data_IF_217357789052
#
_entry.id   IF_217357789052
#
_cell.length_a   1.000
_cell.length_b   1.000
_cell.length_c   1.000
_cell.angle_alpha   90.00
_cell.angle_beta   90.00
_cell.angle_gamma   90.00
#
_symmetry.space_group_name_H-M   'P 1'
#
loop_
_entity.id
_entity.type
_entity.pdbx_description
1 polymer ?
#
# COMPACT_ATOMS: atom_id res chain seq x y z
N UNK A 1 15.63 3.32 23.36
CA UNK A 1 14.76 4.50 23.01
C UNK A 1 14.12 4.66 24.32
N UNK A 2 14.16 5.78 24.34
CA UNK A 2 13.27 7.04 25.67
C UNK A 2 11.99 7.69 25.07
N UNK A 3 10.71 7.45 25.63
CA UNK A 3 9.53 7.42 25.15
C UNK A 3 9.58 8.80 25.74
N UNK A 4 8.74 9.79 24.88
CA UNK A 4 8.45 10.91 25.33
C UNK A 4 6.94 11.39 25.39
N UNK A 5 6.58 12.16 26.08
CA UNK A 5 4.82 12.43 26.62
C UNK A 5 3.91 12.44 25.26
N UNK A 6 4.73 12.92 23.86
CA UNK A 6 3.95 12.61 22.84
C UNK A 6 4.02 11.65 22.12
N UNK A 7 5.06 10.60 22.31
CA UNK A 7 5.12 9.52 22.29
C UNK A 7 3.43 8.78 23.08
N UNK A 8 3.50 8.81 24.08
CA UNK A 8 2.38 8.36 25.18
C UNK A 8 1.22 8.86 24.38
N UNK A 9 1.20 10.02 24.49
CA UNK A 9 -0.05 10.99 23.50
C UNK A 9 -0.84 10.04 22.45
N UNK A 10 0.56 10.09 21.35
CA UNK A 10 0.09 9.10 20.21
C UNK A 10 -0.02 7.99 20.76
N UNK A 11 0.18 7.11 21.71
CA UNK A 11 -0.01 5.83 21.69
C UNK A 11 -1.61 5.72 22.17
N UNK A 12 -2.14 6.48 23.06
CA UNK A 12 -3.34 6.47 23.89
C UNK A 12 -4.51 7.03 22.95
N UNK A 13 -4.00 7.91 22.04
CA UNK A 13 -4.88 8.10 20.87
C UNK A 13 -5.40 6.96 19.83
N UNK A 14 -4.25 6.58 19.58
CA UNK A 14 -4.41 5.29 18.35
C UNK A 14 -4.96 3.94 19.05
N UNK A 15 -4.85 4.08 20.04
CA UNK A 15 -5.41 2.41 21.33
C UNK A 15 -6.95 3.06 21.43
N UNK A 16 -7.13 3.95 21.57
CA UNK A 16 -8.61 4.68 21.72
C UNK A 16 -9.64 4.53 20.23
N UNK A 17 -8.30 4.93 18.84
CA UNK A 17 -9.04 4.70 17.69
C UNK A 17 -9.58 3.39 17.42
N UNK A 18 -8.43 2.57 18.00
CA UNK A 18 -8.47 1.22 17.56
C UNK A 18 -9.63 0.32 18.72
N UNK A 19 -10.05 0.80 19.98
CA UNK A 19 -10.99 0.31 20.49
C UNK A 19 -12.36 0.95 19.78
N UNK A 20 -12.53 2.10 19.83
CA UNK A 20 -13.41 2.95 18.98
C UNK A 20 -13.89 2.35 17.46
N UNK A 21 -12.98 2.31 16.90
CA UNK A 21 -13.40 2.52 15.57
C UNK A 21 -13.28 1.25 14.37
N UNK A 22 -12.56 0.49 15.74
CA UNK A 22 -11.75 -0.98 14.38
C UNK A 22 -12.35 -2.37 15.30
N UNK A 23 -11.86 -2.13 16.18
CA UNK A 23 -12.04 -3.41 17.06
C UNK A 23 -13.62 -3.96 17.03
N UNK A 24 -14.75 -3.05 17.45
CA UNK A 24 -16.17 -3.55 17.32
C UNK A 24 -16.46 -4.21 16.15
N UNK A 25 -15.95 -4.01 14.73
CA UNK A 25 -16.48 -4.12 14.10
C UNK A 25 -15.56 -5.51 12.86
N UNK A 26 -14.09 -6.06 13.97
CA UNK A 26 -13.74 -7.15 13.74
C UNK A 26 -14.18 -7.97 13.35
N UNK A 27 -15.34 -9.13 14.04
CA UNK A 27 -15.80 -10.01 13.26
C UNK A 27 -16.68 -10.43 12.47
N UNK A 28 -17.00 -9.29 11.97
CA UNK A 28 -18.15 -8.75 10.95
C UNK A 28 -16.98 -8.36 9.31
N UNK A 29 -16.15 -8.19 9.86
CA UNK A 29 -14.98 -7.92 8.80
C UNK A 29 -14.26 -9.21 8.55
N UNK A 30 -14.26 -10.04 9.91
CA UNK A 30 -13.47 -11.41 9.04
C UNK A 30 -14.80 -12.26 9.15
N UNK A 31 -15.74 -12.28 8.71
CA UNK A 31 -16.90 -13.15 8.51
C UNK A 31 -17.29 -12.76 7.26
N UNK A 32 -17.57 -11.20 6.78
CA UNK A 32 -17.23 -11.09 5.31
C UNK A 32 -16.23 -11.44 4.49
N UNK A 33 -15.37 -11.41 5.19
CA UNK A 33 -13.70 -11.39 4.57
C UNK A 33 -13.03 -9.99 3.84
N UNK A 34 -13.44 -9.33 4.05
CA UNK A 34 -13.18 -8.29 3.84
C UNK A 34 -13.60 -6.79 4.78
N UNK A 35 -12.80 -6.04 5.10
CA UNK A 35 -12.93 -4.69 5.72
C UNK A 35 -13.01 -3.55 4.93
N UNK A 36 -14.25 -2.47 4.81
CA UNK A 36 -14.15 -1.17 4.13
C UNK A 36 -12.69 -0.50 4.16
N UNK A 37 -12.20 -0.37 3.21
CA UNK A 37 -10.67 -0.07 3.46
C UNK A 37 -10.48 1.33 2.91
N UNK A 38 -11.53 2.27 2.07
CA UNK A 38 -11.77 3.05 1.80
C UNK A 38 -12.30 4.10 3.21
N UNK A 39 -13.62 3.94 3.79
CA UNK A 39 -14.04 4.03 5.15
C UNK A 39 -13.02 4.29 6.07
N UNK A 40 -12.50 3.06 6.40
CA UNK A 40 -11.17 3.21 7.71
C UNK A 40 -10.13 3.86 7.61
N UNK A 41 -9.35 3.98 6.10
CA UNK A 41 -8.01 4.56 5.66
C UNK A 41 -8.89 5.97 5.68
N UNK A 42 -9.97 6.81 5.68
CA UNK A 42 -10.28 7.99 5.77
C UNK A 42 -10.20 8.40 7.24
N UNK A 43 -10.82 7.27 7.72
CA UNK A 43 -10.76 7.85 9.23
C UNK A 43 -9.20 7.80 10.08
N UNK A 44 -8.73 7.40 9.50
CA UNK A 44 -7.28 6.69 10.18
C UNK A 44 -6.51 8.00 9.38
N UNK A 45 -6.55 8.66 8.32
CA UNK A 45 -5.62 9.64 7.48
C UNK A 45 -6.66 11.40 8.32
N UNK A 46 -7.77 11.20 8.72
CA UNK A 46 -8.49 12.17 9.34
C UNK A 46 -7.66 12.64 10.44
N UNK A 47 -7.43 11.20 11.61
CA UNK A 47 -6.40 11.38 12.75
C UNK A 47 -4.82 11.53 12.49
N UNK A 48 -4.78 11.61 11.21
CA UNK A 48 -3.13 11.89 10.89
C UNK A 48 -2.38 10.42 10.94
N UNK A 49 -2.52 9.17 11.23
CA UNK A 49 -1.90 8.14 11.59
C UNK A 49 -1.64 7.69 10.34
N UNK A 50 -1.83 7.85 9.01
CA UNK A 50 -1.26 7.46 7.90
C UNK A 50 -0.13 8.11 7.58
N UNK A 51 -0.13 9.04 7.90
CA UNK A 51 1.17 10.37 7.84
C UNK A 51 2.30 10.29 8.78
N UNK A 52 2.33 9.94 10.01
CA UNK A 52 3.13 10.21 11.35
C UNK A 52 4.30 10.18 10.98
N UNK A 53 5.05 9.39 9.57
CA UNK A 53 6.56 9.66 9.76
C UNK A 53 6.51 10.23 7.79
N UNK A 54 5.60 10.70 7.84
CA UNK A 54 5.65 11.23 5.84
C UNK A 54 5.90 12.56 6.21
N UNK A 55 6.93 12.95 5.08
CA UNK A 55 6.81 14.86 5.09
C UNK A 55 5.97 15.58 5.06
N UNK A 56 6.17 16.51 6.05
CA UNK A 56 4.82 17.87 6.45
C UNK A 56 4.67 18.23 5.30
N UNK A 57 5.55 18.24 3.82
CA UNK A 57 5.12 19.08 3.06
C UNK A 57 3.70 18.65 2.23
N UNK A 58 3.61 16.92 2.29
CA UNK A 58 2.17 16.17 1.63
C UNK A 58 1.45 16.07 3.20
N UNK A 59 1.72 17.06 4.05
CA UNK A 59 0.73 16.63 4.77
C UNK A 59 0.70 15.53 6.18
N UNK A 60 2.09 15.18 6.12
CA UNK A 60 2.72 14.03 7.09
C UNK A 60 3.12 14.90 8.23
N UNK A 61 3.34 14.12 9.34
CA UNK A 61 3.74 15.17 10.69
C UNK A 61 4.97 14.83 10.77
N UNK A 62 6.05 15.03 9.78
CA UNK A 62 7.68 14.47 9.98
C UNK A 62 8.22 13.85 10.85
N UNK A 63 7.40 13.41 11.69
CA UNK A 63 8.35 12.72 13.06
C UNK A 63 9.20 11.24 12.41
N UNK A 64 10.00 11.36 13.42
CA UNK A 64 10.76 10.00 13.29
C UNK A 64 10.12 8.52 13.58
N UNK A 65 11.21 7.54 13.13
CA UNK A 65 10.62 6.74 13.52
C UNK A 65 10.48 5.78 14.46
N UNK A 66 10.61 6.41 15.67
CA UNK A 66 10.53 6.07 17.14
C UNK A 66 8.93 6.41 17.20
N UNK A 67 8.05 7.41 16.84
CA UNK A 67 6.93 7.09 16.59
C UNK A 67 6.18 6.38 15.49
N UNK A 68 6.33 6.02 14.37
CA UNK A 68 5.97 5.42 13.72
C UNK A 68 6.01 3.38 14.71
N UNK A 69 6.94 3.08 15.05
CA UNK A 69 6.88 2.30 16.30
C UNK A 69 6.01 2.01 17.34
N UNK A 70 5.66 3.46 17.88
CA UNK A 70 4.93 3.80 18.92
C UNK A 70 3.22 3.37 18.20
N UNK A 71 3.14 3.68 17.35
CA UNK A 71 1.86 3.30 16.34
C UNK A 71 1.51 2.09 16.49
N UNK A 72 2.61 2.00 16.03
CA UNK A 72 2.58 0.05 15.00
C UNK A 72 2.43 -0.67 16.41
N UNK A 73 2.89 -0.37 17.65
CA UNK A 73 2.55 -1.10 18.67
C UNK A 73 0.81 -0.96 18.94
N UNK A 74 0.53 0.34 18.79
CA UNK A 74 -1.18 0.90 19.31
C UNK A 74 -2.07 -0.15 18.44
N UNK A 75 -1.49 -0.23 16.91
CA UNK A 75 -2.28 -1.07 15.89
C UNK A 75 -2.30 -2.82 15.94
N UNK A 76 -1.22 -3.19 17.02
CA UNK A 76 -1.08 -3.96 17.63
C UNK A 76 -2.16 -4.56 18.35
N UNK A 77 -3.14 -4.08 19.18
CA UNK A 77 -4.12 -4.22 19.73
C UNK A 77 -5.56 -4.51 19.17
N UNK A 78 -5.37 -4.16 17.49
CA UNK A 78 -6.57 -4.52 16.64
C UNK A 78 -6.48 -6.31 16.62
N UNK A 79 -8.02 -6.68 17.28
CA UNK A 79 -8.46 -8.08 17.65
C UNK A 79 -8.53 -8.88 15.86
N UNK A 80 -7.59 -8.43 14.93
CA UNK A 80 -7.60 -9.43 13.45
C UNK A 80 -6.18 -9.29 13.30
N UNK A 81 -5.75 -9.96 12.40
CA UNK A 81 -4.19 -9.34 11.60
C UNK A 81 -4.38 -8.85 10.38
N UNK A 82 -5.89 -8.73 9.88
CA UNK A 82 -6.04 -8.32 8.24
C UNK A 82 -5.88 -6.84 8.13
N UNK A 83 -6.45 -6.37 9.22
CA UNK A 83 -6.65 -5.05 9.52
C UNK A 83 -5.08 -4.02 9.37
N UNK A 84 -4.17 -4.22 10.34
CA UNK A 84 -3.28 -3.89 10.75
C UNK A 84 -2.15 -4.16 9.66
N UNK A 85 -2.29 -5.59 8.66
CA UNK A 85 -1.16 -5.76 7.87
C UNK A 85 -1.83 -4.74 6.46
N UNK A 86 -3.20 -4.64 6.32
CA UNK A 86 -3.25 -3.32 5.40
C UNK A 86 -3.25 -2.13 5.54
N UNK A 87 -3.16 -1.50 6.97
CA UNK A 87 -2.52 -0.39 7.64
C UNK A 87 -0.69 -0.34 6.96
N UNK A 88 -0.13 -1.26 7.21
CA UNK A 88 1.34 -1.79 7.49
C UNK A 88 1.58 -1.53 5.97
N UNK A 89 0.81 -2.11 4.79
CA UNK A 89 1.08 -1.40 3.30
C UNK A 89 0.96 -0.57 3.29
N UNK A 90 -0.02 0.30 3.46
CA UNK A 90 -0.35 1.53 3.36
C UNK A 90 1.03 2.73 3.46
N UNK A 91 1.06 2.72 4.96
CA UNK A 91 2.22 3.47 5.68
C UNK A 91 3.48 2.90 5.31
N UNK A 92 3.69 1.48 5.45
CA UNK A 92 5.22 1.49 5.70
C UNK A 92 5.89 0.57 4.33
N UNK A 93 5.18 0.00 3.33
CA UNK A 93 5.61 -0.65 2.11
C UNK A 93 5.18 0.25 0.80
N UNK A 94 4.23 0.90 0.81
CA UNK A 94 3.96 0.98 -0.64
C UNK A 94 4.21 2.60 -1.01
N UNK A 95 3.98 3.40 0.02
CA UNK A 95 4.55 4.86 0.68
C UNK A 95 5.76 5.23 0.68
N UNK A 96 6.79 4.34 1.40
CA UNK A 96 7.60 5.07 2.08
C UNK A 96 8.52 5.21 0.73
N UNK A 97 8.72 4.86 -0.56
CA UNK A 97 9.67 5.09 -1.23
C UNK A 97 9.39 6.11 -2.06
N UNK A 98 8.42 6.52 -2.21
CA UNK A 98 7.80 7.24 -2.73
C UNK A 98 8.17 8.60 -1.99
N UNK A 99 7.73 8.25 -0.72
CA UNK A 99 8.05 9.81 -0.13
C UNK A 99 9.26 9.97 -0.18
N UNK A 100 10.50 9.36 -0.06
CA UNK A 100 11.71 9.94 0.17
C UNK A 100 12.62 9.51 -1.56
N UNK A 101 11.66 9.52 -2.87
CA UNK A 101 12.01 9.52 -3.78
C UNK A 101 11.30 10.32 -5.20
N UNK A 102 10.38 9.96 -4.75
CA UNK A 102 9.09 10.40 -6.22
C UNK A 102 9.07 12.11 -6.15
N UNK A 103 8.96 12.49 -7.32
CA UNK A 103 8.91 13.61 -8.08
C UNK A 103 7.93 14.59 -7.24
N UNK A 104 7.84 15.95 -7.03
CA UNK A 104 6.83 16.62 -6.24
C UNK A 104 5.60 16.23 -7.41
N UNK A 105 5.71 16.04 -8.01
CA UNK A 105 4.35 15.75 -9.53
C UNK A 105 3.23 14.63 -8.79
N UNK A 106 4.21 13.20 -8.49
CA UNK A 106 3.78 11.93 -8.45
C UNK A 106 3.36 11.54 -7.10
N UNK A 107 4.09 12.87 -6.05
CA UNK A 107 3.57 12.71 -4.22
C UNK A 107 2.45 13.50 -4.31
N UNK A 108 2.25 14.79 -5.17
CA UNK A 108 0.97 15.31 -4.69
C UNK A 108 -0.31 14.14 -5.40
N UNK A 109 -0.25 13.69 -6.87
CA UNK A 109 -0.90 12.59 -7.02
C UNK A 109 -1.20 11.47 -6.49
N UNK A 110 -0.29 10.67 -5.58
CA UNK A 110 -0.66 9.36 -4.94
C UNK A 110 -0.37 9.58 -2.99
N UNK A 111 1.19 10.65 -3.31
CA UNK A 111 1.39 10.31 -1.64
C UNK A 111 0.34 11.21 -1.06
N UNK A 112 0.18 12.02 -1.46
CA UNK A 112 -0.40 12.81 -0.34
C UNK A 112 -2.00 12.47 -0.12
N UNK A 113 -2.48 11.98 -0.84
CA UNK A 113 -4.03 11.42 -0.85
C UNK A 113 -3.83 10.00 -0.13
N UNK A 114 -3.09 9.16 -0.39
CA UNK A 114 -2.92 8.37 0.76
C UNK A 114 -2.51 8.80 2.16
N UNK A 115 -2.04 9.98 2.23
CA UNK A 115 -1.62 10.27 3.57
C UNK A 115 -2.69 10.89 3.94
N UNK A 116 -3.95 11.42 3.18
CA UNK A 116 -5.02 11.98 3.76
C UNK A 116 -6.40 10.76 4.20
N UNK A 117 -6.02 9.88 3.24
CA UNK A 117 -6.85 8.53 3.69
C UNK A 117 -7.93 8.48 2.29
N UNK A 118 -7.70 9.40 1.42
CA UNK A 118 -8.58 9.47 0.40
C UNK A 118 -8.03 8.61 -0.75
N UNK A 119 -7.02 7.75 -1.01
CA UNK A 119 -6.65 6.78 -1.69
C UNK A 119 -5.85 5.80 -0.52
N UNK A 120 -6.45 4.40 -1.56
CA UNK A 120 -5.62 3.64 -0.83
C UNK A 120 -4.82 2.72 -1.60
N UNK A 121 -3.44 2.48 -1.47
CA UNK A 121 -2.67 1.54 -1.89
C UNK A 121 -2.03 0.12 -1.48
N UNK A 122 -1.65 -0.39 -2.54
CA UNK A 122 -0.93 -1.91 -2.62
C UNK A 122 0.59 -1.59 -2.95
N UNK A 123 1.43 -2.46 -2.86
CA UNK A 123 2.56 -3.00 -2.90
C UNK A 123 2.75 -4.28 -4.07
N UNK A 124 2.82 -3.72 -5.01
CA UNK A 124 3.06 -5.66 -6.35
C UNK A 124 4.52 -5.33 -6.02
N UNK A 125 5.14 -6.74 -5.86
CA UNK A 125 6.67 -7.48 -5.60
C UNK A 125 6.47 -8.56 -6.31
N UNK A 126 5.47 -9.41 -5.04
CA UNK A 126 5.49 -11.02 -5.74
C UNK A 126 4.64 -11.13 -6.90
N UNK A 127 5.16 -12.34 -7.49
CA UNK A 127 4.25 -13.20 -8.72
C UNK A 127 3.86 -14.96 -8.19
N UNK A 128 3.36 -15.18 -8.85
CA UNK A 128 3.17 -16.56 -8.90
C UNK A 128 4.29 -17.81 -9.13
N UNK A 129 5.39 -16.88 -10.10
CA UNK A 129 6.75 -18.01 -10.06
C UNK A 129 8.05 -17.24 -9.27
N UNK A 130 7.64 -16.04 -8.49
CA UNK A 130 8.97 -15.35 -7.69
C UNK A 130 8.37 -14.72 -6.59
N UNK A 131 8.99 -15.10 -5.48
CA UNK A 131 9.07 -14.31 -3.95
C UNK A 131 10.19 -14.12 -3.21
N UNK A 132 11.05 -15.32 -3.04
CA UNK A 132 12.21 -14.72 -2.34
C UNK A 132 13.18 -14.36 -3.18
N UNK A 133 13.24 -14.86 -4.61
CA UNK A 133 13.88 -14.41 -5.28
C UNK A 133 13.42 -13.17 -6.53
N UNK A 134 13.33 -12.00 -5.57
CA UNK A 134 13.04 -10.87 -6.07
C UNK A 134 13.78 -10.78 -7.84
N UNK A 135 14.77 -11.15 -8.23
CA UNK A 135 15.08 -11.02 -9.18
C UNK A 135 14.49 -11.59 -10.68
N UNK A 136 14.14 -12.95 -9.82
CA UNK A 136 13.33 -13.51 -10.88
C UNK A 136 11.96 -13.00 -11.62
N UNK A 137 11.76 -11.86 -10.86
CA UNK A 137 10.03 -11.52 -11.59
C UNK A 137 10.29 -11.25 -12.59
N UNK A 138 9.25 -11.33 -13.69
CA UNK A 138 9.01 -11.62 -14.88
C UNK A 138 7.87 -10.17 -15.17
N UNK A 139 7.18 -9.45 -14.44
CA UNK A 139 6.37 -8.47 -14.77
C UNK A 139 7.36 -7.38 -15.18
N UNK A 140 6.77 -6.92 -16.41
CA UNK A 140 8.00 -5.74 -16.89
C UNK A 140 7.13 -4.67 -17.78
N UNK A 141 8.07 -3.15 -17.59
CA UNK A 141 7.35 -2.36 -17.86
C UNK A 141 8.48 -1.46 -19.30
N UNK A 142 7.92 -1.50 -20.56
CA UNK A 142 8.88 -1.06 -21.70
C UNK A 142 8.37 0.33 -22.15
N UNK A 143 9.35 1.10 -22.60
CA UNK A 143 8.97 2.27 -22.88
C UNK A 143 8.40 2.35 -24.31
N UNK A 144 7.50 3.25 -24.37
CA UNK A 144 6.42 3.57 -25.72
C UNK A 144 6.57 4.93 -25.49
N UNK A 145 7.27 5.49 -26.20
CA UNK A 145 7.14 7.37 -26.14
C UNK A 145 7.68 7.72 -25.19
N UNK A 146 6.83 8.53 -24.19
CA UNK A 146 6.60 9.34 -23.31
C UNK A 146 6.05 8.72 -22.12
N UNK A 147 5.51 7.02 -22.23
CA UNK A 147 5.00 6.20 -21.43
C UNK A 147 5.99 4.84 -21.16
N UNK A 148 5.38 4.09 -20.05
CA UNK A 148 5.97 2.84 -19.78
C UNK A 148 4.64 1.97 -20.44
N UNK A 149 4.40 0.88 -20.80
CA UNK A 149 3.98 -0.39 -21.38
C UNK A 149 4.13 -1.05 -19.91
N UNK A 150 3.13 -1.68 -19.08
CA UNK A 150 3.19 -2.75 -18.70
C UNK A 150 2.50 -3.97 -18.66
N UNK A 151 3.28 -4.78 -18.75
CA UNK A 151 2.64 -6.65 -19.12
C UNK A 151 3.15 -7.47 -17.96
N UNK A 152 2.23 -8.31 -17.15
CA UNK A 152 2.87 -9.28 -16.11
C UNK A 152 1.66 -9.77 -15.33
N UNK A 153 1.87 -10.29 -14.14
CA UNK A 153 1.06 -10.57 -12.27
C UNK A 153 1.50 -10.34 -11.99
N UNK A 154 1.02 -9.97 -10.68
CA UNK A 154 1.29 -9.98 -9.22
C UNK A 154 0.55 -10.78 -8.28
N UNK A 155 0.99 -11.30 -7.14
CA UNK A 155 0.35 -12.92 -6.77
C UNK A 155 0.50 -11.78 -4.87
N UNK A 156 -0.61 -12.78 -4.16
CA UNK A 156 -0.64 -12.19 -2.59
C UNK A 156 -0.54 -10.42 -2.70
N UNK A 157 -1.28 -9.88 -3.17
CA UNK A 157 -1.33 -8.22 -2.89
C UNK A 157 -3.04 -7.94 -1.84
N UNK A 158 -1.64 -7.53 -1.07
CA UNK A 158 -2.49 -7.23 -0.15
C UNK A 158 -3.19 -5.69 -0.24
N UNK A 159 -4.77 -5.58 0.41
CA UNK A 159 -5.62 -4.18 -0.53
C UNK A 159 -5.59 -4.52 -1.56
N UNK A 160 -5.35 -5.59 -2.60
CA UNK A 160 -5.51 -5.72 -4.11
C UNK A 160 -7.06 -5.56 -4.62
N UNK A 161 -7.75 -5.77 -3.88
CA UNK A 161 -8.91 -5.28 -4.38
C UNK A 161 -9.58 -4.15 -4.44
N UNK A 162 -9.26 -3.69 -3.25
CA UNK A 162 -9.68 -2.34 -2.93
C UNK A 162 -8.98 -1.01 -3.68
N UNK A 163 -7.74 -1.43 -3.46
CA UNK A 163 -6.76 -0.32 -3.85
C UNK A 163 -6.99 0.21 -5.09
N UNK A 164 -6.71 1.80 -5.09
CA UNK A 164 -6.25 2.83 -6.42
C UNK A 164 -5.29 2.81 -6.68
N UNK A 165 -4.36 2.56 -6.14
CA UNK A 165 -2.93 2.41 -7.29
C UNK A 165 -1.84 2.04 -6.51
N UNK A 166 -1.15 0.94 -7.07
CA UNK A 166 -0.19 -0.17 -6.77
C UNK A 166 1.29 0.57 -6.82
N UNK A 167 2.20 0.87 -5.60
CA UNK A 167 3.95 0.96 -5.74
C UNK A 167 4.63 -1.07 -6.36
N UNK A 168 4.33 -0.53 -7.77
CA UNK A 168 5.17 -1.76 -8.54
C UNK A 168 6.27 -1.74 -8.62
N UNK A 169 6.97 -3.22 -8.38
CA UNK A 169 8.32 -2.99 -8.57
C UNK A 169 8.33 -3.94 -10.18
N UNK A 170 8.82 -3.51 -11.15
CA UNK A 170 8.76 -4.32 -12.63
C UNK A 170 10.23 -3.95 -13.24
N UNK A 171 10.56 -5.00 -14.41
CA UNK A 171 11.94 -5.22 -15.11
C UNK A 171 11.65 -3.93 -16.14
N UNK A 172 12.53 -2.65 -16.07
CA UNK A 172 12.49 -1.48 -16.60
C UNK A 172 13.57 -1.35 -17.88
N UNK A 173 14.55 -2.40 -18.09
CA UNK A 173 15.58 -2.80 -18.56
C UNK A 173 15.75 -4.35 -19.21
N UNK A 174 15.42 -4.76 -19.65
CA UNK A 174 14.83 -6.08 -20.31
C UNK A 174 16.59 -6.86 -20.80
N UNK A 175 17.45 -5.73 -21.32
CA UNK A 175 18.55 -6.37 -21.55
C UNK A 175 19.49 -6.29 -20.81
N UNK A 176 19.56 -5.55 -19.89
CA UNK A 176 20.71 -5.64 -18.37
C UNK A 176 20.92 -7.17 -17.77
N UNK A 177 22.49 -6.96 -17.97
CA UNK A 177 22.60 -7.90 -17.53
C UNK A 177 22.85 -8.69 -16.11
N UNK A 178 22.56 -8.07 -15.28
CA UNK A 178 22.69 -8.44 -13.99
C UNK A 178 21.03 -7.72 -13.57
N UNK A 179 20.44 -9.02 -13.12
CA UNK A 179 18.62 -8.88 -13.03
C UNK A 179 18.31 -8.65 -11.55
N UNK A 180 19.44 -7.63 -10.90
CA UNK A 180 19.32 -7.34 -9.56
C UNK A 180 18.96 -5.59 -10.17
N UNK A 181 19.69 -4.89 -10.64
CA UNK A 181 20.01 -3.53 -11.45
C UNK A 181 18.84 -3.24 -12.48
N UNK A 182 18.03 -4.16 -13.20
CA UNK A 182 17.67 -4.11 -14.40
C UNK A 182 15.77 -3.38 -13.89
N UNK A 183 15.36 -3.26 -12.35
CA UNK A 183 14.48 -2.96 -11.64
C UNK A 183 13.56 -1.15 -11.49
N UNK A 184 12.83 -0.99 -11.51
CA UNK A 184 12.00 0.11 -11.23
C UNK A 184 10.72 0.26 -10.23
N UNK A 185 10.84 0.99 -9.20
CA UNK A 185 9.30 1.16 -8.51
C UNK A 185 8.31 2.23 -9.39
N UNK A 186 7.05 1.49 -9.41
CA UNK A 186 6.42 2.24 -10.60
C UNK A 186 5.02 2.83 -10.01
N UNK A 187 4.80 3.54 -9.63
CA UNK A 187 3.14 4.46 -9.02
C UNK A 187 2.61 3.28 -10.28
N UNK A 188 1.31 2.78 -10.11
CA UNK A 188 0.51 2.53 -11.14
C UNK A 188 -0.82 2.78 -10.82
N UNK A 189 -1.60 3.69 -11.43
CA UNK A 189 -3.18 3.43 -11.37
C UNK A 189 -3.76 1.83 -11.44
N UNK A 190 -4.52 1.83 -10.45
CA UNK A 190 -5.40 0.53 -10.67
C UNK A 190 -7.24 0.93 -10.67
N UNK A 191 -7.30 2.08 -10.97
CA UNK A 191 -8.53 2.96 -11.20
C UNK A 191 -8.14 4.29 -11.39
N UNK A 192 -8.93 4.38 -12.55
CA UNK A 192 -9.40 5.74 -13.20
C UNK A 192 -11.05 6.14 -12.87
N UNK A 193 -11.43 7.32 -12.10
CA UNK A 193 -12.87 7.89 -12.15
C UNK A 193 -13.69 7.06 -11.35
N UNK A 194 -12.68 5.82 -10.41
CA UNK A 194 -13.89 5.14 -9.81
C UNK A 194 -13.90 3.60 -10.75
N UNK A 195 -13.38 3.66 -11.79
CA UNK A 195 -13.42 2.44 -12.59
C UNK A 195 -12.23 1.27 -12.41
N UNK A 196 -12.07 0.08 -12.73
CA UNK A 196 -10.85 -0.60 -12.82
C UNK A 196 -10.07 0.18 -14.15
N UNK A 197 -8.91 0.56 -14.32
CA UNK A 197 -8.27 0.98 -15.01
C UNK A 197 -8.25 0.09 -16.49
N UNK A 198 -8.05 0.51 -17.07
CA UNK A 198 -7.96 -0.17 -18.53
C UNK A 198 -6.72 -1.11 -18.28
N UNK A 199 -6.81 -2.32 -18.93
CA UNK A 199 -5.65 -3.26 -19.00
C UNK A 199 -5.37 -4.14 -17.42
N UNK A 200 -6.03 -3.70 -16.48
CA UNK A 200 -5.93 -3.82 -15.04
C UNK A 200 -6.90 -5.16 -14.93
N UNK A 201 -6.87 -6.20 -14.69
CA UNK A 201 -7.70 -7.28 -14.37
C UNK A 201 -7.44 -7.53 -12.82
N UNK A 202 -8.38 -8.21 -11.78
CA UNK A 202 -8.46 -8.57 -11.08
C UNK A 202 -9.08 -9.81 -11.00
N UNK A 203 -7.70 -10.72 -10.99
CA UNK A 203 -8.32 -12.31 -11.28
C UNK A 203 -8.93 -12.96 -10.09
N UNK A 204 -8.83 -12.88 -8.82
CA UNK A 204 -9.31 -13.59 -8.17
C UNK A 204 -8.79 -12.61 -6.74
N UNK A 205 -9.88 -12.83 -5.40
CA UNK A 205 -9.23 -12.65 -4.32
C UNK A 205 -8.92 -14.09 -3.37
N UNK A 206 -7.69 -13.92 -3.33
CA UNK A 206 -7.23 -15.21 -2.30
C UNK A 206 -7.82 -15.67 -0.94
N UNK A 207 -8.15 -17.31 -0.82
CA UNK A 207 -8.57 -17.62 0.51
C UNK A 207 -7.29 -17.76 1.07
N UNK A 208 -7.36 -17.18 2.17
CA UNK A 208 -6.43 -17.81 3.29
C UNK A 208 -6.57 -18.45 4.52
N UNK A 209 -5.84 -19.03 5.50
CA UNK A 209 -6.30 -19.80 6.72
C UNK A 209 -6.37 -18.76 7.99
N UNK A 210 -5.79 -17.25 8.05
CA UNK A 210 -6.50 -16.12 8.93
C UNK A 210 -6.04 -14.93 7.71
N UNK A 211 -6.44 -13.88 8.70
CA UNK A 211 -6.50 -12.33 8.30
C UNK A 211 -7.51 -12.08 6.76
N UNK A 212 -8.57 -12.67 7.50
CA UNK A 212 -9.72 -12.84 6.48
C UNK A 212 -10.32 -11.44 6.27
N UNK A 213 -10.27 -10.91 6.90
CA UNK A 213 -10.88 -9.09 6.94
C UNK A 213 -10.18 -8.73 6.19
N UNK A 214 -8.82 -8.99 5.42
CA UNK A 214 -7.40 -8.19 4.68
C UNK A 214 -8.24 -9.01 3.39
N UNK A 215 -8.36 -8.13 2.13
CA UNK A 215 -8.26 -8.43 0.94
C UNK A 215 -7.27 -8.56 0.04
N UNK A 216 -6.91 -9.61 -0.15
CA UNK A 216 -5.16 -10.32 -1.20
C UNK A 216 -5.66 -10.93 -2.10
N UNK A 217 -5.42 -10.14 -3.40
CA UNK A 217 -5.61 -10.58 -4.87
C UNK A 217 -4.35 -10.77 -5.56
N UNK A 218 -4.60 -11.83 -6.67
CA UNK A 218 -3.99 -11.95 -8.02
C UNK A 218 -4.45 -10.83 -8.84
N UNK A 219 -3.20 -9.98 -9.84
CA UNK A 219 -3.84 -8.61 -10.46
C UNK A 219 -2.98 -9.16 -11.46
N UNK A 220 -3.47 -9.17 -12.88
CA UNK A 220 -3.22 -9.24 -13.92
C UNK A 220 -2.67 -7.62 -14.39
N UNK A 221 -1.90 -7.58 -15.34
CA UNK A 221 -1.61 -6.31 -15.97
C UNK A 221 -1.11 -6.67 -17.65
N UNK A 222 -2.02 -5.85 -18.68
CA UNK A 222 -2.07 -6.10 -20.26
C UNK A 222 -2.09 -5.01 -20.80
N UNK A 223 -0.76 -4.55 -21.30
CA UNK A 223 -0.34 -3.02 -21.90
C UNK A 223 -1.30 -2.12 -20.74
N UNK A 224 -0.82 -2.27 -19.93
CA UNK A 224 -1.12 -1.34 -18.68
C UNK A 224 -0.07 -0.19 -19.00
N UNK A 225 -0.59 1.21 -19.90
CA UNK A 225 0.16 2.68 -19.95
C UNK A 225 -0.11 3.46 -18.62
N UNK A 226 1.34 3.80 -18.60
CA UNK A 226 1.33 5.01 -17.33
C UNK A 226 2.50 5.71 -18.09
N UNK A 227 2.66 7.48 -17.36
CA UNK A 227 3.65 8.23 -17.67
C UNK A 227 5.13 8.02 -16.91
N UNK A 228 6.38 8.40 -17.90
CA UNK A 228 7.33 8.15 -17.08
C UNK A 228 7.63 8.93 -16.23
#
# INVERSE_FOLDING_TARGET
>A
MELTTEHEELKRSALKFVEDEINPYVDEWEENEIFPAHELFKKLGDQGFLGVTKPEKYGGSGLDYSYGAVLNEALAHIKCGGVPMAIGVQTDMSTPALARFGSEEICNEFLKPSITGDLVSCLGVSEPSAGSDVAAIKTHAVKDGDDYVINGSKMWITNGTQADWMCMLANTETDHKNKHLNKSLICVPLKENGKRAKGVTINRKLKKMGMHSSDTAEIFFDDVRVPQ
#
